data_IF_669548905006
#
_entry.id   IF_669548905006
#
_cell.length_a   1.000
_cell.length_b   1.000
_cell.length_c   1.000
_cell.angle_alpha   90.00
_cell.angle_beta   90.00
_cell.angle_gamma   90.00
#
_symmetry.space_group_name_H-M   'P 1'
#
loop_
_entity.id
_entity.type
_entity.pdbx_description
1 polymer ?
#
# COMPACT_ATOMS: atom_id res chain seq x y z
N UNK A 1 -40.33 18.67 26.13
CA UNK A 1 -38.98 18.05 25.08
C UNK A 1 -39.02 17.56 24.13
N UNK A 2 -38.95 18.87 23.22
CA UNK A 2 -38.96 19.03 21.54
C UNK A 2 -38.45 17.83 20.45
N UNK A 3 -39.17 17.41 20.03
CA UNK A 3 -38.29 16.37 18.64
C UNK A 3 -36.93 16.77 18.03
N UNK A 4 -36.76 18.07 18.46
CA UNK A 4 -35.84 18.42 17.64
C UNK A 4 -34.62 18.54 18.45
N UNK A 5 -34.47 18.40 19.68
CA UNK A 5 -33.85 18.35 20.86
C UNK A 5 -33.61 16.80 20.72
N UNK A 6 -33.77 15.63 20.33
CA UNK A 6 -34.08 14.34 20.36
C UNK A 6 -33.34 13.80 18.97
N UNK A 7 -33.17 14.46 17.83
CA UNK A 7 -32.59 14.59 16.43
C UNK A 7 -31.35 15.29 16.64
N UNK A 8 -31.45 16.18 17.51
CA UNK A 8 -29.86 16.77 17.47
C UNK A 8 -28.68 15.90 18.02
N UNK A 9 -29.09 15.80 19.56
CA UNK A 9 -28.87 14.20 20.06
C UNK A 9 -28.53 13.04 19.17
N UNK A 10 -29.42 12.64 18.61
CA UNK A 10 -29.30 11.53 17.80
C UNK A 10 -27.62 11.90 16.91
N UNK A 11 -27.97 13.10 15.76
CA UNK A 11 -27.05 13.30 15.10
C UNK A 11 -25.42 13.86 16.17
N UNK A 12 -25.48 14.43 16.60
CA UNK A 12 -23.85 14.50 17.68
C UNK A 12 -23.34 13.81 17.99
N UNK A 13 -24.35 12.44 18.56
CA UNK A 13 -23.91 11.08 19.31
C UNK A 13 -23.49 10.21 17.76
N UNK A 14 -23.39 10.39 16.70
CA UNK A 14 -23.75 10.05 15.09
C UNK A 14 -22.31 10.10 14.86
N UNK A 15 -22.24 11.25 14.83
CA UNK A 15 -20.88 12.21 14.14
C UNK A 15 -19.93 11.39 15.13
N UNK A 16 -19.67 11.60 16.56
CA UNK A 16 -19.09 11.88 17.35
C UNK A 16 -18.49 9.89 17.33
N UNK A 17 -19.40 9.31 17.25
CA UNK A 17 -18.99 7.99 16.84
C UNK A 17 -18.12 7.35 15.80
N UNK A 18 -19.04 8.25 14.92
CA UNK A 18 -18.17 8.37 13.95
C UNK A 18 -16.90 8.50 13.61
N UNK A 19 -16.50 9.83 14.13
CA UNK A 19 -14.90 10.53 14.42
C UNK A 19 -14.29 9.74 15.20
N UNK A 20 -14.50 8.86 15.98
CA UNK A 20 -13.84 7.62 16.80
C UNK A 20 -13.27 6.71 15.78
N UNK A 21 -14.59 6.23 14.86
CA UNK A 21 -13.82 5.21 13.66
C UNK A 21 -12.99 5.73 13.25
N UNK A 22 -13.61 6.60 12.74
CA UNK A 22 -12.51 7.12 11.43
C UNK A 22 -10.90 7.19 12.21
N UNK A 23 -10.41 8.02 13.38
CA UNK A 23 -9.49 7.85 14.02
C UNK A 23 -8.62 6.84 14.57
N UNK A 24 -9.29 5.56 14.89
CA UNK A 24 -8.83 4.46 15.03
C UNK A 24 -8.63 3.55 13.63
N UNK A 25 -9.52 3.62 12.48
CA UNK A 25 -9.25 3.64 11.37
C UNK A 25 -7.74 4.18 10.56
N UNK A 26 -7.90 5.39 11.09
CA UNK A 26 -6.65 6.54 10.72
C UNK A 26 -5.41 5.72 11.42
N UNK A 27 -5.41 5.55 12.71
CA UNK A 27 -3.76 4.90 13.17
C UNK A 27 -3.82 3.38 12.95
N UNK A 28 -4.85 2.50 12.46
CA UNK A 28 -4.31 1.12 11.89
C UNK A 28 -3.58 1.37 10.42
N UNK A 29 -4.09 1.98 9.70
CA UNK A 29 -3.52 2.47 8.37
C UNK A 29 -1.77 3.14 8.78
N UNK A 30 -1.75 3.97 9.94
CA UNK A 30 -0.48 4.41 9.79
C UNK A 30 0.61 3.35 10.28
N UNK A 31 -0.03 2.09 11.42
CA UNK A 31 0.73 1.31 11.70
C UNK A 31 0.64 0.23 10.85
N UNK A 32 0.09 -0.10 9.58
CA UNK A 32 0.33 -0.55 8.40
C UNK A 32 1.85 -0.10 7.53
N UNK A 33 1.43 1.05 7.11
CA UNK A 33 2.46 1.86 6.49
C UNK A 33 3.66 1.56 6.97
N UNK A 34 3.93 2.10 8.63
CA UNK A 34 5.27 1.74 9.02
C UNK A 34 5.58 0.35 9.41
N UNK A 35 4.69 -0.82 9.28
CA UNK A 35 5.26 -2.12 8.83
C UNK A 35 5.67 -2.76 7.13
N UNK A 36 5.29 -2.04 6.59
CA UNK A 36 5.66 -2.04 5.46
C UNK A 36 6.62 -1.55 4.87
N UNK A 37 7.33 -0.28 5.29
CA UNK A 37 8.35 0.42 5.11
C UNK A 37 9.47 -0.45 5.83
N UNK A 38 9.19 -0.79 7.49
CA UNK A 38 10.32 -1.39 7.92
C UNK A 38 10.16 -3.14 7.89
N UNK A 39 9.61 -3.83 8.69
CA UNK A 39 10.26 -5.17 9.10
C UNK A 39 9.88 -5.40 6.99
N UNK A 40 8.10 -4.99 6.38
CA UNK A 40 8.02 -5.82 5.05
C UNK A 40 9.10 -5.79 4.07
N UNK A 41 9.16 -4.05 3.82
CA UNK A 41 10.53 -3.86 3.05
C UNK A 41 11.97 -4.64 3.65
N UNK A 42 12.22 -4.43 4.42
CA UNK A 42 13.67 -5.69 4.86
C UNK A 42 13.74 -6.67 4.81
N UNK A 43 12.36 -7.54 4.71
CA UNK A 43 12.52 -8.72 4.55
C UNK A 43 12.25 -9.10 2.88
N UNK A 44 12.33 -8.18 1.71
CA UNK A 44 11.96 -8.02 0.41
C UNK A 44 13.67 -7.66 -0.19
N UNK A 45 14.05 -6.70 0.50
CA UNK A 45 15.68 -6.66 0.77
C UNK A 45 16.27 -7.92 0.63
N UNK A 46 16.27 -8.54 1.91
CA UNK A 46 16.98 -9.62 2.10
C UNK A 46 16.99 -10.74 0.71
N UNK A 47 15.59 -11.08 0.66
CA UNK A 47 15.44 -11.92 -0.65
C UNK A 47 15.83 -11.55 -1.80
N UNK A 48 16.05 -10.33 -2.31
CA UNK A 48 16.30 -9.84 -3.27
C UNK A 48 18.15 -10.24 -2.87
N UNK A 49 18.84 -9.58 -1.63
CA UNK A 49 20.04 -10.07 -1.60
C UNK A 49 20.40 -11.20 -2.26
N UNK A 50 19.46 -11.78 -1.68
CA UNK A 50 19.75 -13.99 -1.60
C UNK A 50 19.84 -14.52 -2.85
N UNK A 51 18.27 -13.84 -3.44
CA UNK A 51 18.31 -14.50 -4.88
C UNK A 51 19.44 -13.79 -6.05
N UNK A 52 20.06 -12.59 -5.40
CA UNK A 52 21.12 -11.99 -6.30
C UNK A 52 22.33 -12.44 -6.19
N UNK A 53 22.95 -12.98 -4.85
CA UNK A 53 24.12 -13.37 -4.23
C UNK A 53 23.98 -15.17 -4.99
N UNK A 54 23.13 -15.35 -5.14
CA UNK A 54 22.66 -16.63 -5.83
C UNK A 54 22.96 -16.65 -7.54
N UNK A 55 21.97 -15.75 -7.98
CA UNK A 55 22.54 -15.70 -9.21
C UNK A 55 23.95 -15.12 -9.20
N UNK A 56 24.64 -14.53 -8.73
CA UNK A 56 25.89 -14.16 -8.57
C UNK A 56 27.03 -15.16 -8.65
N UNK A 57 26.94 -16.06 -7.23
CA UNK A 57 27.94 -17.12 -6.71
C UNK A 57 27.83 -18.59 -7.45
N UNK A 58 25.63 -18.70 -7.88
CA UNK A 58 25.47 -20.53 -8.39
C UNK A 58 25.65 -19.92 -10.06
N UNK A 59 25.09 -19.38 -10.56
CA UNK A 59 24.77 -18.73 -12.19
C UNK A 59 25.42 -19.42 -12.60
N UNK A 60 24.89 -20.53 -13.74
CA UNK A 60 25.44 -20.92 -15.01
C UNK A 60 26.12 -19.84 -15.34
N UNK A 61 25.81 -18.53 -15.48
CA UNK A 61 26.64 -17.76 -16.09
C UNK A 61 28.63 -17.78 -15.59
N UNK A 62 28.96 -18.03 -14.65
CA UNK A 62 29.71 -17.90 -14.27
C UNK A 62 30.62 -19.34 -14.81
N UNK A 63 29.48 -20.41 -15.00
CA UNK A 63 30.49 -21.95 -15.67
C UNK A 63 30.11 -21.68 -17.23
N UNK A 64 29.11 -21.38 -17.68
CA UNK A 64 29.35 -20.77 -19.00
C UNK A 64 30.43 -19.91 -19.58
N UNK A 65 30.67 -18.66 -18.60
CA UNK A 65 31.86 -18.03 -19.33
C UNK A 65 33.06 -18.67 -19.04
N UNK A 66 33.24 -19.63 -18.24
CA UNK A 66 34.01 -20.36 -18.12
C UNK A 66 34.83 -21.41 -18.98
N UNK A 67 33.27 -22.09 -19.60
CA UNK A 67 33.33 -23.71 -20.52
C UNK A 67 33.47 -22.38 -21.83
N UNK A 68 32.69 -21.33 -21.84
CA UNK A 68 33.14 -20.22 -23.49
C UNK A 68 34.88 -19.61 -23.12
N UNK A 69 35.24 -19.58 -21.94
CA UNK A 69 36.46 -19.44 -21.91
C UNK A 69 37.78 -20.39 -22.30
N UNK A 70 37.13 -22.16 -22.07
CA UNK A 70 37.98 -23.22 -22.25
C UNK A 70 37.50 -23.68 -23.75
N UNK A 71 36.21 -23.76 -24.25
CA UNK A 71 36.26 -23.61 -25.60
C UNK A 71 36.60 -22.79 -26.35
N UNK A 72 37.36 -21.59 -26.45
CA UNK A 72 38.19 -20.71 -27.02
C UNK A 72 39.43 -21.04 -26.62
N UNK A 73 39.71 -21.54 -25.93
CA UNK A 73 41.42 -22.04 -25.64
C UNK A 73 41.97 -23.14 -26.29
N UNK A 74 40.64 -24.35 -26.74
CA UNK A 74 40.78 -25.39 -27.17
C UNK A 74 40.37 -25.41 -28.91
N UNK A 75 41.50 -25.03 -29.55
CA UNK A 75 41.85 -24.78 -31.24
C UNK A 75 40.78 -26.51 -32.06
N UNK A 76 40.54 -27.31 -31.62
CA UNK A 76 40.06 -27.98 -32.24
C UNK A 76 38.75 -28.75 -32.01
N UNK A 77 37.88 -28.84 -33.37
CA UNK A 77 36.70 -29.69 -33.61
C UNK A 77 35.82 -29.92 -32.49
N UNK A 78 35.44 -28.63 -31.62
CA UNK A 78 34.47 -28.95 -31.04
C UNK A 78 33.21 -28.84 -31.53
N UNK A 79 31.95 -29.66 -31.38
CA UNK A 79 30.86 -29.66 -32.31
C UNK A 79 29.70 -28.29 -31.75
N UNK A 80 30.21 -27.26 -32.65
CA UNK A 80 29.61 -26.18 -32.61
C UNK A 80 28.40 -26.69 -32.11
N UNK A 81 27.72 -27.31 -32.80
CA UNK A 81 25.77 -27.11 -32.41
C UNK A 81 25.19 -27.70 -30.80
N UNK A 82 26.26 -28.56 -30.26
CA UNK A 82 26.27 -28.99 -29.20
C UNK A 82 26.55 -27.55 -27.90
N UNK A 83 27.21 -27.05 -27.81
CA UNK A 83 27.44 -25.65 -27.27
C UNK A 83 26.82 -24.81 -27.18
N UNK A 84 26.36 -24.90 -28.49
CA UNK A 84 25.40 -23.45 -28.66
C UNK A 84 23.91 -23.69 -28.08
N UNK A 85 23.58 -25.45 -28.56
CA UNK A 85 22.13 -25.88 -27.87
C UNK A 85 21.86 -25.26 -26.07
N UNK A 86 23.31 -25.64 -25.19
CA UNK A 86 24.20 -25.68 -23.95
C UNK A 86 23.90 -24.17 -23.83
N UNK A 87 24.25 -23.35 -24.11
CA UNK A 87 24.59 -22.04 -24.35
C UNK A 87 22.89 -21.05 -24.35
N UNK A 88 22.55 -21.72 -25.15
CA UNK A 88 20.86 -21.13 -25.49
C UNK A 88 20.06 -21.60 -23.97
N UNK A 89 20.49 -22.92 -23.76
CA UNK A 89 19.51 -23.47 -22.54
C UNK A 89 19.92 -22.54 -20.87
N UNK A 90 21.24 -22.92 -21.03
CA UNK A 90 21.76 -21.58 -19.92
C UNK A 90 21.12 -20.26 -19.94
N UNK A 91 21.39 -19.53 -21.08
CA UNK A 91 20.83 -18.27 -21.13
C UNK A 91 19.36 -18.13 -21.17
N UNK A 92 18.43 -19.21 -21.11
CA UNK A 92 16.93 -19.38 -20.30
C UNK A 92 16.72 -19.12 -18.91
N UNK A 93 17.35 -19.75 -18.52
CA UNK A 93 17.95 -20.38 -17.12
C UNK A 93 18.05 -18.77 -16.36
N UNK A 94 19.40 -18.23 -17.23
CA UNK A 94 19.53 -16.83 -16.51
C UNK A 94 18.82 -16.13 -16.93
N UNK A 95 17.92 -15.82 -17.90
CA UNK A 95 16.56 -14.98 -17.90
C UNK A 95 15.53 -15.39 -17.12
N UNK A 96 15.03 -16.22 -16.53
CA UNK A 96 14.31 -16.73 -15.69
C UNK A 96 14.71 -15.39 -14.01
N UNK A 97 15.72 -16.38 -13.40
CA UNK A 97 16.39 -15.88 -12.30
C UNK A 97 16.54 -14.02 -12.53
N UNK A 98 17.38 -13.36 -13.91
CA UNK A 98 16.76 -11.98 -13.86
C UNK A 98 15.44 -11.51 -14.04
N UNK A 99 14.56 -12.30 -14.94
CA UNK A 99 12.91 -12.05 -14.09
C UNK A 99 12.40 -12.36 -12.88
N UNK A 100 12.98 -13.13 -11.82
CA UNK A 100 12.65 -13.33 -10.40
C UNK A 100 12.93 -11.76 -9.97
N UNK A 101 14.51 -11.80 -10.22
CA UNK A 101 15.04 -10.71 -9.54
C UNK A 101 14.32 -8.99 -9.39
N UNK A 102 13.93 -8.80 -10.78
CA UNK A 102 13.44 -7.71 -11.27
C UNK A 102 11.89 -7.61 -11.08
N UNK A 103 11.25 -8.91 -10.50
CA UNK A 103 9.98 -9.00 -9.95
C UNK A 103 10.09 -8.32 -8.76
N UNK A 104 10.97 -8.63 -8.10
CA UNK A 104 11.28 -8.16 -6.63
C UNK A 104 11.63 -6.92 -6.36
N UNK A 105 12.28 -6.63 -7.29
CA UNK A 105 12.51 -4.72 -7.17
C UNK A 105 11.29 -4.48 -7.50
N UNK A 106 10.39 -4.39 -8.57
CA UNK A 106 9.16 -3.96 -8.70
C UNK A 106 8.30 -4.33 -7.65
N UNK A 107 8.31 -4.95 -7.16
CA UNK A 107 7.38 -5.26 -5.76
C UNK A 107 8.07 -4.14 -4.89
N UNK A 108 9.06 -4.09 -4.42
CA UNK A 108 9.85 -3.34 -3.88
C UNK A 108 9.44 -2.00 -3.82
N UNK A 109 9.51 -1.43 -4.96
CA UNK A 109 8.69 -0.16 -5.41
C UNK A 109 7.40 0.24 -4.97
N UNK A 110 6.17 -1.00 -5.44
CA UNK A 110 5.20 -0.95 -5.11
C UNK A 110 4.94 -0.99 -3.99
N UNK A 111 5.24 -1.55 -2.93
CA UNK A 111 5.30 -1.74 -1.72
C UNK A 111 5.63 0.16 -1.00
N UNK A 112 6.71 0.75 -1.42
CA UNK A 112 6.98 2.03 -0.97
C UNK A 112 5.92 3.02 -1.15
N UNK A 113 5.37 2.97 -2.54
CA UNK A 113 4.32 3.79 -3.34
C UNK A 113 3.16 3.40 -2.55
N UNK A 114 2.78 2.61 -2.32
CA UNK A 114 1.30 1.48 -0.67
C UNK A 114 1.73 2.21 -0.01
N UNK A 115 2.86 2.31 0.99
CA UNK A 115 3.08 2.66 1.65
C UNK A 115 2.80 4.14 2.45
N UNK A 116 3.21 4.50 1.49
CA UNK A 116 3.16 6.40 1.47
C UNK A 116 2.17 6.98 1.59
N UNK A 117 1.13 6.27 0.42
CA UNK A 117 -0.30 6.32 -0.09
C UNK A 117 -1.32 5.86 1.29
N UNK A 118 -0.50 5.14 2.43
CA UNK A 118 -1.15 4.59 3.24
C UNK A 118 -1.05 5.69 4.39
N UNK A 119 0.05 6.30 4.50
CA UNK A 119 0.02 7.18 5.23
C UNK A 119 -0.68 8.50 5.34
N UNK A 120 -0.54 8.93 3.74
CA UNK A 120 -1.56 10.18 2.88
C UNK A 120 -2.63 9.87 3.94
N UNK A 121 -3.37 9.04 3.38
CA UNK A 121 -4.68 8.54 3.62
C UNK A 121 -4.90 8.65 5.45
N UNK A 122 -3.93 8.06 6.04
CA UNK A 122 -3.93 7.87 7.55
C UNK A 122 -4.24 9.06 7.82
N UNK A 123 -3.20 10.20 7.79
CA UNK A 123 -3.49 12.24 7.52
C UNK A 123 -4.69 11.92 7.29
N UNK A 124 -5.25 11.79 6.14
CA UNK A 124 -6.60 12.90 6.12
C UNK A 124 -7.48 11.99 7.04
N UNK A 125 -7.68 11.04 7.09
CA UNK A 125 -8.59 10.52 8.17
C UNK A 125 -8.31 11.09 9.23
N UNK A 126 -7.48 11.61 10.16
CA UNK A 126 -7.10 12.16 10.59
C UNK A 126 -7.44 13.52 11.06
N UNK A 127 -7.24 14.12 10.30
CA UNK A 127 -7.95 15.81 10.13
C UNK A 127 -9.60 14.97 9.77
N UNK A 128 -10.34 14.97 8.97
CA UNK A 128 -11.54 14.00 8.83
C UNK A 128 -12.53 14.40 10.23
N UNK A 129 -11.47 13.28 11.01
CA UNK A 129 -11.89 12.72 12.49
C UNK A 129 -11.65 14.30 13.01
N UNK A 130 -10.36 15.03 13.16
CA UNK A 130 -10.85 16.45 13.87
C UNK A 130 -11.84 17.06 13.66
N UNK A 131 -12.07 17.25 12.17
CA UNK A 131 -13.23 18.43 11.41
C UNK A 131 -14.79 17.77 12.59
N UNK A 132 -15.19 16.20 12.21
CA UNK A 132 -16.54 15.69 12.77
C UNK A 132 -16.60 16.06 14.08
N UNK A 133 -15.46 16.38 15.10
CA UNK A 133 -15.24 16.13 16.64
C UNK A 133 -15.60 17.75 16.33
N UNK A 134 -14.87 18.71 16.04
CA UNK A 134 -15.11 20.11 15.88
C UNK A 134 -16.71 20.21 15.60
N UNK A 135 -17.16 19.93 14.54
CA UNK A 135 -18.76 20.32 13.80
C UNK A 135 -19.87 19.95 14.77
N UNK A 136 -19.74 18.84 15.96
CA UNK A 136 -20.16 18.63 16.67
C UNK A 136 -20.23 19.81 18.25
N UNK A 137 -19.20 20.16 18.17
CA UNK A 137 -18.47 21.24 19.05
C UNK A 137 -18.91 22.54 18.67
N UNK A 138 -19.17 23.11 17.31
CA UNK A 138 -19.98 24.38 16.83
C UNK A 138 -21.24 24.39 17.56
N UNK A 139 -21.73 22.93 16.68
CA UNK A 139 -23.23 22.90 16.80
C UNK A 139 -23.85 23.09 18.14
N UNK A 140 -22.86 22.33 18.98
CA UNK A 140 -23.12 22.63 20.62
C UNK A 140 -23.22 24.45 21.32
N UNK A 141 -22.18 24.87 20.85
CA UNK A 141 -21.76 26.53 20.86
C UNK A 141 -23.01 27.23 20.43
N UNK A 142 -23.35 26.88 19.50
CA UNK A 142 -24.16 27.82 18.65
C UNK A 142 -25.96 28.10 18.93
N UNK A 143 -26.28 26.75 19.67
CA UNK A 143 -27.61 26.34 20.17
C UNK A 143 -27.63 26.59 21.57
N UNK A 144 -26.18 27.08 22.11
CA UNK A 144 -26.51 27.35 23.38
C UNK A 144 -26.64 29.51 23.46
N UNK A 145 -26.92 30.32 21.58
CA UNK A 145 -27.05 31.26 21.78
C UNK A 145 -28.35 31.25 21.53
N UNK A 146 -29.53 31.81 22.12
CA UNK A 146 -30.42 31.68 20.92
C UNK A 146 -30.54 33.51 20.34
N UNK A 147 -29.19 33.99 20.22
CA UNK A 147 -29.37 35.03 18.82
C UNK A 147 -28.85 34.34 17.51
N UNK A 148 -28.53 32.79 17.18
CA UNK A 148 -28.10 32.41 16.24
C UNK A 148 -29.04 31.40 15.97
N UNK A 149 -30.32 31.48 16.20
CA UNK A 149 -31.76 30.48 16.20
C UNK A 149 -31.90 30.30 14.93
N UNK A 150 -31.87 32.06 14.41
CA UNK A 150 -32.25 31.82 12.93
C UNK A 150 -31.09 31.37 11.35
N UNK A 151 -30.48 30.61 12.15
CA UNK A 151 -29.64 30.59 10.79
C UNK A 151 -29.74 28.45 10.83
N UNK A 152 -29.97 28.01 9.75
CA UNK A 152 -30.16 27.04 8.69
C UNK A 152 -29.13 25.88 9.49
N UNK A 153 -28.43 25.81 10.37
CA UNK A 153 -26.98 25.49 11.20
C UNK A 153 -27.03 24.17 10.76
N UNK A 154 -28.48 23.28 11.04
CA UNK A 154 -28.64 22.01 11.07
C UNK A 154 -28.31 21.65 9.21
N UNK A 155 -28.86 22.64 8.51
CA UNK A 155 -28.48 22.47 7.05
C UNK A 155 -27.05 21.84 6.77
N UNK A 156 -26.35 23.01 7.31
CA UNK A 156 -24.69 23.06 7.21
C UNK A 156 -23.83 21.77 7.73
N UNK A 157 -24.10 21.82 9.13
CA UNK A 157 -23.48 20.57 10.06
C UNK A 157 -24.02 19.05 9.07
N UNK A 158 -25.19 18.63 8.54
CA UNK A 158 -25.89 18.08 8.02
C UNK A 158 -24.94 17.24 6.49
N UNK A 159 -24.64 18.27 5.49
CA UNK A 159 -23.85 18.62 4.40
C UNK A 159 -22.65 18.39 4.92
N UNK A 160 -22.16 19.14 5.63
CA UNK A 160 -20.87 18.97 5.97
C UNK A 160 -20.58 17.63 6.26
N UNK A 161 -20.80 16.76 7.42
CA UNK A 161 -20.82 15.89 7.98
C UNK A 161 -20.84 14.91 6.97
N UNK A 162 -21.84 14.97 6.30
CA UNK A 162 -22.00 13.85 5.35
C UNK A 162 -21.16 13.72 4.10
N UNK A 163 -20.29 14.77 3.73
CA UNK A 163 -19.63 15.15 2.71
C UNK A 163 -18.29 14.46 3.72
N UNK A 164 -17.67 14.67 4.87
CA UNK A 164 -16.76 13.82 5.04
C UNK A 164 -16.74 12.59 5.78
N UNK A 165 -17.61 11.86 5.81
CA UNK A 165 -18.12 10.26 5.76
C UNK A 165 -18.11 9.82 4.51
N UNK A 166 -18.69 10.55 3.60
CA UNK A 166 -18.34 9.87 1.63
C UNK A 166 -16.81 9.83 1.70
N UNK A 167 -15.96 11.26 1.70
CA UNK A 167 -14.83 11.26 1.80
C UNK A 167 -13.88 9.81 2.46
N UNK A 168 -14.67 9.50 3.71
CA UNK A 168 -14.08 8.03 4.14
C UNK A 168 -14.26 7.06 3.64
N UNK A 169 -15.29 6.61 3.16
CA UNK A 169 -15.99 5.85 2.70
C UNK A 169 -14.92 5.56 1.52
N UNK A 170 -14.75 6.61 0.44
CA UNK A 170 -14.06 6.53 -1.08
C UNK A 170 -12.72 6.08 -0.17
N UNK A 171 -11.87 6.43 0.74
CA UNK A 171 -10.32 6.22 1.32
C UNK A 171 -10.73 5.10 1.32
N UNK A 172 -11.69 4.14 2.45
CA UNK A 172 -12.09 2.99 2.55
C UNK A 172 -11.69 1.50 1.12
N UNK A 173 -12.54 2.02 0.08
CA UNK A 173 -13.00 1.49 -0.85
C UNK A 173 -11.23 1.78 -2.09
N UNK A 174 -11.05 2.68 -1.44
CA UNK A 174 -9.39 2.78 -2.35
C UNK A 174 -8.45 1.82 -1.47
N UNK A 175 -8.25 1.59 -0.25
CA UNK A 175 -7.39 0.96 0.30
C UNK A 175 -7.61 -0.58 0.03
N UNK A 176 -9.19 -0.90 0.13
CA UNK A 176 -9.67 -2.49 -0.18
C UNK A 176 -8.95 -2.93 -1.37
N UNK A 177 -9.21 -1.98 -2.64
CA UNK A 177 -8.52 -2.03 -4.15
C UNK A 177 -7.04 -2.15 -3.58
N UNK A 178 -6.86 -1.33 -3.18
CA UNK A 178 -4.82 -1.12 -2.94
C UNK A 178 -4.43 -2.83 -2.57
N UNK A 179 -5.16 -3.42 -1.34
CA UNK A 179 -4.59 -3.96 -0.30
C UNK A 179 -5.33 -5.81 -1.22
N UNK A 180 -5.95 -5.33 -2.00
CA UNK A 180 -6.54 -6.76 -2.97
C UNK A 180 -5.37 -6.87 -4.45
N UNK A 181 -4.56 -5.72 -5.12
CA UNK A 181 -3.83 -5.36 -5.62
C UNK A 181 -2.43 -6.53 -5.39
N UNK A 182 -1.74 -6.01 -3.96
CA UNK A 182 -0.97 -5.87 -3.12
C UNK A 182 -0.58 -7.61 -2.94
N UNK A 183 -2.12 -8.29 -2.77
CA UNK A 183 -2.19 -9.74 -1.93
C UNK A 183 -2.30 -10.25 -3.57
N UNK A 184 -2.88 -10.27 -4.75
CA UNK A 184 -1.85 -10.86 -6.19
C UNK A 184 -0.80 -10.21 -6.41
N UNK A 185 -0.28 -9.35 -6.43
CA UNK A 185 1.38 -9.57 -6.81
C UNK A 185 1.98 -10.22 -6.18
N UNK A 186 1.97 -10.48 -4.53
CA UNK A 186 2.52 -11.19 -3.95
C UNK A 186 2.46 -12.59 -3.82
N UNK A 187 1.38 -13.30 -4.54
CA UNK A 187 0.94 -14.24 -5.15
C UNK A 187 1.44 -14.88 -5.96
N UNK A 188 1.81 -13.94 -7.17
CA UNK A 188 2.30 -14.05 -8.61
C UNK A 188 3.99 -14.17 -8.10
N UNK A 189 4.70 -14.05 -6.99
CA UNK A 189 5.90 -14.36 -6.71
C UNK A 189 6.31 -15.62 -5.88
N UNK A 190 5.02 -15.87 -5.32
CA UNK A 190 5.42 -17.70 -4.75
C UNK A 190 5.42 -18.33 -5.70
N UNK A 191 5.92 -18.38 -7.16
CA UNK A 191 6.17 -19.35 -8.00
C UNK A 191 8.05 -19.76 -7.37
#
# INVERSE_FOLDING_TARGET
MSENLILLLGLTTFTLANGVIIYNVSKKLKRHANYLLGEGKRKLILKFLEEGVEFFSQSSLSELLEEILIASKVEKEIKLDNIQKEIVDKAKVMNEEIKKIYNLSRLMIKIDNIAKELSIFSEQLRIISILLFSLSLVDFILNLYPEFDSYNIDILSCTIGSDLLAIFYLILLNWFYMRRQLKKSCKELEI
#
